data_IF_474536863498
#
_entry.id   IF_474536863498
#
_cell.length_a   1.000
_cell.length_b   1.000
_cell.length_c   1.000
_cell.angle_alpha   90.00
_cell.angle_beta   90.00
_cell.angle_gamma   90.00
#
_symmetry.space_group_name_H-M   'P 1'
#
loop_
_entity.id
_entity.type
_entity.pdbx_description
1 polymer ?
#
# COMPACT_ATOMS: atom_id res chain seq x y z
N UNK A 1 -30.64 -22.97 65.06
CA UNK A 1 -31.59 -22.24 64.12
C UNK A 1 -33.22 -21.95 64.48
N UNK A 2 -33.42 -21.19 64.22
CA UNK A 2 -35.21 -20.78 64.52
C UNK A 2 -35.84 -21.40 62.85
N UNK A 3 -37.10 -22.01 63.29
CA UNK A 3 -37.68 -22.45 61.48
C UNK A 3 -37.62 -20.88 60.95
N UNK A 4 -37.95 -20.02 61.26
CA UNK A 4 -38.21 -18.73 60.58
C UNK A 4 -36.71 -18.20 59.76
N UNK A 5 -35.39 -19.22 60.53
CA UNK A 5 -34.25 -18.67 59.86
C UNK A 5 -34.06 -19.58 58.42
N UNK A 6 -34.96 -20.92 58.96
CA UNK A 6 -34.95 -21.53 57.64
C UNK A 6 -35.89 -21.63 56.61
N UNK A 7 -37.33 -20.95 56.64
CA UNK A 7 -37.99 -20.52 55.76
C UNK A 7 -37.08 -19.29 54.69
N UNK A 8 -36.50 -18.18 55.55
CA UNK A 8 -35.99 -17.40 54.98
C UNK A 8 -34.45 -17.75 54.07
N UNK A 9 -34.10 -19.29 54.27
CA UNK A 9 -32.80 -19.58 53.28
C UNK A 9 -33.54 -20.46 52.44
N UNK A 10 -34.77 -20.63 52.37
CA UNK A 10 -35.83 -21.59 51.60
C UNK A 10 -35.89 -20.60 50.34
N UNK A 11 -37.01 -19.55 50.72
CA UNK A 11 -37.23 -18.75 50.02
C UNK A 11 -36.77 -17.83 48.98
N UNK A 12 -34.88 -17.63 49.25
CA UNK A 12 -33.79 -17.42 48.65
C UNK A 12 -32.94 -18.28 47.88
N UNK A 13 -33.58 -19.62 47.90
CA UNK A 13 -32.82 -20.80 47.02
C UNK A 13 -34.03 -21.18 45.70
N UNK A 14 -35.25 -20.43 45.81
CA UNK A 14 -36.06 -20.85 44.83
C UNK A 14 -36.17 -19.79 44.00
N UNK A 15 -35.56 -18.67 44.00
CA UNK A 15 -35.18 -17.56 42.40
C UNK A 15 -33.92 -17.33 41.70
N UNK A 16 -33.93 -18.50 40.77
CA UNK A 16 -32.71 -18.95 40.20
C UNK A 16 -31.93 -17.58 39.62
N UNK A 17 -31.23 -16.64 40.26
CA UNK A 17 -30.73 -15.32 39.36
C UNK A 17 -30.02 -15.40 39.79
N UNK A 18 -29.08 -15.30 39.06
CA UNK A 18 -27.49 -15.81 38.86
C UNK A 18 -26.74 -13.52 39.60
N UNK A 19 -26.54 -13.92 40.51
CA UNK A 19 -25.75 -12.88 41.12
C UNK A 19 -24.54 -13.06 40.68
N UNK A 20 -23.99 -11.88 40.45
CA UNK A 20 -22.63 -11.85 39.65
C UNK A 20 -21.62 -12.12 40.84
N UNK A 21 -20.18 -12.68 40.36
CA UNK A 21 -19.34 -13.56 41.18
C UNK A 21 -18.58 -12.38 41.75
N UNK A 22 -18.87 -11.22 41.89
CA UNK A 22 -18.44 -10.09 42.93
C UNK A 22 -18.33 -9.63 44.54
N UNK A 23 -18.72 -10.41 44.96
CA UNK A 23 -18.59 -10.68 46.27
C UNK A 23 -18.08 -11.41 47.40
N UNK A 24 -17.81 -12.65 46.68
CA UNK A 24 -16.93 -13.56 47.03
C UNK A 24 -15.11 -13.47 47.51
N UNK A 25 -14.83 -12.52 46.67
CA UNK A 25 -13.21 -12.30 46.49
C UNK A 25 -12.59 -11.05 47.44
N UNK A 26 -13.06 -10.80 48.49
CA UNK A 26 -12.42 -9.35 49.24
C UNK A 26 -11.39 -10.28 49.92
N UNK A 27 -10.29 -10.18 49.66
CA UNK A 27 -9.02 -10.33 50.14
C UNK A 27 -8.76 -10.09 51.55
N UNK A 28 -8.11 -10.21 52.38
CA UNK A 28 -7.73 -10.11 53.90
C UNK A 28 -7.19 -8.70 53.43
N UNK A 29 -7.14 -7.83 54.64
CA UNK A 29 -6.56 -6.21 54.94
C UNK A 29 -5.43 -6.43 55.29
N UNK A 30 -4.25 -6.33 54.08
CA UNK A 30 -2.84 -6.34 53.53
C UNK A 30 -2.62 -7.31 53.44
N UNK A 31 -3.58 -8.30 52.55
CA UNK A 31 -2.82 -9.55 51.38
C UNK A 31 -2.27 -8.58 50.54
N UNK A 32 -2.80 -7.32 49.75
CA UNK A 32 -1.86 -6.93 48.65
C UNK A 32 -0.34 -6.03 48.89
N UNK A 33 -0.23 -6.07 50.22
CA UNK A 33 0.96 -5.65 50.67
C UNK A 33 2.05 -6.53 50.77
N UNK A 34 1.81 -8.09 50.44
CA UNK A 34 3.01 -8.99 50.73
C UNK A 34 3.24 -8.93 49.05
N UNK A 35 4.10 -9.01 48.67
CA UNK A 35 4.90 -9.49 47.26
C UNK A 35 4.71 -10.96 46.36
N UNK A 36 4.69 -11.69 47.54
CA UNK A 36 4.38 -13.14 47.17
C UNK A 36 3.03 -13.22 46.86
N UNK A 37 2.01 -12.55 46.99
CA UNK A 37 0.42 -12.95 47.50
C UNK A 37 0.16 -12.40 45.94
N UNK A 38 1.00 -11.08 45.66
CA UNK A 38 1.23 -10.17 44.50
C UNK A 38 1.47 -11.05 43.00
N UNK A 39 2.73 -11.77 43.13
CA UNK A 39 2.93 -12.64 42.33
C UNK A 39 2.24 -13.87 42.18
N UNK A 40 1.64 -14.44 43.68
CA UNK A 40 0.83 -15.73 43.06
C UNK A 40 -0.25 -15.04 42.34
N UNK A 41 -0.90 -14.17 42.76
CA UNK A 41 -2.16 -13.82 42.01
C UNK A 41 -1.73 -13.41 40.32
N UNK A 42 -0.36 -12.77 40.04
CA UNK A 42 -0.34 -12.61 38.71
C UNK A 42 0.01 -14.11 37.39
N UNK A 43 0.47 -15.00 38.46
CA UNK A 43 0.81 -16.21 37.61
C UNK A 43 -0.46 -16.97 37.49
N UNK A 44 -1.20 -16.55 38.43
CA UNK A 44 -3.24 -17.06 38.32
C UNK A 44 -3.11 -16.32 37.43
N UNK A 45 -3.11 -14.80 36.72
CA UNK A 45 -3.99 -13.88 35.76
C UNK A 45 -3.28 -14.50 34.61
N UNK A 46 -2.21 -14.37 34.51
CA UNK A 46 -1.58 -15.16 33.16
C UNK A 46 -2.01 -16.77 32.93
N UNK A 47 -2.00 -17.44 33.63
CA UNK A 47 -2.93 -18.38 33.17
C UNK A 47 -4.00 -18.78 32.60
N UNK A 48 -4.88 -17.92 33.58
CA UNK A 48 -6.47 -17.63 33.19
C UNK A 48 -6.59 -16.84 31.42
N UNK A 49 -5.27 -16.26 31.39
CA UNK A 49 -5.76 -15.83 30.29
C UNK A 49 -5.01 -16.26 29.00
N UNK A 50 -4.13 -17.81 29.41
CA UNK A 50 -3.36 -18.47 28.21
C UNK A 50 -1.97 -17.42 28.11
N UNK A 51 -0.92 -16.45 28.68
CA UNK A 51 -0.15 -15.91 28.26
C UNK A 51 0.80 -15.76 28.83
N UNK A 52 2.36 -16.06 28.56
CA UNK A 52 3.73 -16.31 29.10
C UNK A 52 3.89 -15.32 29.88
N UNK A 53 3.38 -14.14 29.56
CA UNK A 53 3.81 -12.72 30.35
C UNK A 53 2.52 -11.97 30.94
N UNK A 54 3.06 -11.66 32.02
CA UNK A 54 2.19 -10.75 32.98
C UNK A 54 1.71 -9.12 32.02
N UNK A 55 0.69 -9.40 31.81
CA UNK A 55 -0.08 -8.26 31.15
C UNK A 55 0.03 -6.89 31.05
N UNK A 56 -0.25 -5.96 30.40
CA UNK A 56 -0.31 -4.68 30.94
C UNK A 56 -1.71 -3.92 31.26
N UNK A 57 -1.19 -2.69 32.00
CA UNK A 57 -2.05 -2.53 32.79
C UNK A 57 -3.51 -2.05 32.56
N UNK A 58 -3.48 -1.65 31.21
CA UNK A 58 -4.40 -1.48 30.41
C UNK A 58 -5.57 -2.86 29.79
N UNK A 59 -4.89 -4.07 29.74
CA UNK A 59 -5.27 -5.35 29.24
C UNK A 59 -5.40 -5.80 30.74
N UNK A 60 -4.87 -5.96 32.06
CA UNK A 60 -5.44 -6.14 32.91
C UNK A 60 -7.17 -5.71 33.42
N UNK A 61 -7.11 -4.38 33.29
CA UNK A 61 -8.50 -3.64 33.94
C UNK A 61 -9.44 -3.94 32.66
N UNK A 62 -9.01 -4.28 31.42
CA UNK A 62 -10.15 -4.72 30.46
C UNK A 62 -10.64 -6.00 30.84
N UNK A 63 -10.06 -6.91 30.80
CA UNK A 63 -10.03 -8.13 31.79
C UNK A 63 -10.68 -8.40 32.88
N UNK A 64 -10.87 -7.27 33.69
CA UNK A 64 -11.51 -7.30 35.20
C UNK A 64 -10.41 -7.57 35.94
N UNK A 65 -9.12 -7.35 36.22
CA UNK A 65 -8.39 -7.35 36.60
C UNK A 65 -7.89 -6.41 37.57
N UNK A 66 -8.65 -5.36 37.77
CA UNK A 66 -8.43 -4.24 38.66
C UNK A 66 -7.93 -4.21 40.00
N UNK A 67 -8.31 -4.98 41.07
CA UNK A 67 -7.87 -5.10 42.02
C UNK A 67 -6.60 -5.97 42.40
N UNK A 68 -5.78 -6.42 41.01
CA UNK A 68 -4.59 -6.58 41.00
C UNK A 68 -3.63 -5.94 40.27
N UNK A 69 -4.39 -4.56 39.39
CA UNK A 69 -3.31 -3.60 38.68
C UNK A 69 -3.67 -2.40 40.01
N UNK A 70 -4.30 -2.36 41.04
CA UNK A 70 -4.47 -1.06 42.00
C UNK A 70 -3.36 -2.00 43.27
N UNK A 71 -3.29 -3.23 43.12
CA UNK A 71 -2.13 -3.62 44.15
C UNK A 71 -0.64 -3.00 43.60
N UNK A 72 -0.36 -3.58 42.97
CA UNK A 72 0.60 -3.68 41.75
C UNK A 72 0.77 -2.04 41.74
N UNK A 73 0.29 -1.11 41.40
CA UNK A 73 0.18 0.50 41.47
C UNK A 73 0.31 0.99 42.81
N UNK A 74 -0.14 0.50 43.89
CA UNK A 74 -0.22 1.32 45.20
C UNK A 74 0.52 0.48 45.92
N UNK A 75 0.81 -0.73 46.20
CA UNK A 75 1.97 -1.31 46.86
C UNK A 75 3.61 -1.55 46.22
N UNK A 76 3.72 -1.69 44.94
CA UNK A 76 4.74 -2.20 44.92
C UNK A 76 5.16 -1.62 43.55
N UNK A 77 5.72 -1.95 42.19
CA UNK A 77 5.70 -1.61 40.59
C UNK A 77 5.25 -2.53 39.98
N UNK A 78 5.26 -2.65 38.16
CA UNK A 78 5.04 -3.55 37.18
C UNK A 78 6.58 -4.21 37.19
N UNK A 79 7.97 -3.44 37.64
CA UNK A 79 9.01 -3.38 37.30
C UNK A 79 9.38 -4.73 38.34
N UNK A 80 9.33 -4.33 39.63
CA UNK A 80 9.44 -5.25 40.63
C UNK A 80 9.05 -6.90 40.12
N UNK A 81 7.37 -7.10 39.97
CA UNK A 81 7.11 -8.12 39.71
C UNK A 81 7.66 -8.36 38.42
N UNK A 82 7.82 -8.19 37.37
CA UNK A 82 7.75 -8.83 36.22
C UNK A 82 9.52 -9.34 36.66
N UNK A 83 10.17 -8.65 37.43
CA UNK A 83 11.74 -9.07 37.72
C UNK A 83 11.98 -10.30 38.57
N UNK A 84 10.87 -10.56 39.54
CA UNK A 84 10.52 -11.84 40.53
C UNK A 84 9.65 -12.91 39.62
N UNK A 85 9.37 -12.22 38.62
CA UNK A 85 8.64 -13.40 37.45
C UNK A 85 9.79 -13.79 36.10
N UNK A 86 10.97 -13.46 36.82
CA UNK A 86 12.05 -13.63 35.08
C UNK A 86 11.35 -13.28 34.15
N UNK A 87 10.34 -12.11 33.54
CA UNK A 87 9.86 -11.49 32.95
C UNK A 87 11.04 -10.36 32.10
N UNK A 88 10.98 -10.20 31.14
CA UNK A 88 11.60 -8.53 30.48
C UNK A 88 10.76 -7.27 31.22
N UNK A 89 11.08 -6.40 31.23
CA UNK A 89 10.48 -5.18 31.76
C UNK A 89 9.18 -4.51 30.51
N UNK A 90 8.44 -3.97 31.25
CA UNK A 90 7.11 -3.91 30.02
C UNK A 90 7.79 -2.73 29.38
N UNK A 91 8.77 -1.54 30.24
CA UNK A 91 9.53 -0.28 29.10
C UNK A 91 11.26 -0.96 29.63
N UNK A 92 11.75 -0.92 28.23
CA UNK A 92 13.13 -0.89 28.42
C UNK A 92 13.90 0.33 29.48
N UNK A 93 14.63 0.05 31.01
CA UNK A 93 14.75 1.34 31.53
C UNK A 93 15.79 2.28 30.62
N UNK A 94 15.61 3.79 31.39
CA UNK A 94 16.38 4.37 30.75
C UNK A 94 17.63 4.63 30.13
N UNK A 95 18.16 4.03 30.88
CA UNK A 95 20.17 3.28 31.14
C UNK A 95 19.89 1.90 29.94
N UNK A 96 19.29 1.32 29.67
CA UNK A 96 19.08 0.13 28.82
C UNK A 96 19.99 0.45 27.68
N UNK A 97 19.62 1.54 26.98
CA UNK A 97 19.86 1.93 25.66
C UNK A 97 21.19 2.41 25.76
N UNK A 98 22.22 2.77 26.94
CA UNK A 98 22.79 2.96 27.15
C UNK A 98 24.27 2.42 26.82
N UNK A 99 24.28 1.46 26.91
CA UNK A 99 24.97 0.29 26.13
C UNK A 99 24.79 0.13 24.71
N UNK A 100 26.23 0.44 23.99
CA UNK A 100 25.68 -0.64 22.83
C UNK A 100 26.19 -1.59 22.60
N UNK A 101 26.71 -2.40 23.32
CA UNK A 101 26.64 -3.67 23.06
C UNK A 101 24.59 -4.49 22.93
N UNK A 102 24.51 -3.81 24.23
CA UNK A 102 22.49 -3.81 24.11
C UNK A 102 21.76 -3.30 22.63
N UNK A 103 22.31 -2.66 21.68
CA UNK A 103 21.76 -1.97 20.78
C UNK A 103 22.30 -2.64 19.96
N UNK A 104 23.02 -3.85 19.23
CA UNK A 104 24.13 -4.31 18.55
C UNK A 104 22.66 -6.14 18.79
N UNK A 105 22.84 -6.22 20.15
CA UNK A 105 21.95 -7.61 20.05
C UNK A 105 20.58 -7.58 19.75
N UNK A 106 20.10 -6.44 20.05
CA UNK A 106 18.31 -5.73 19.93
C UNK A 106 18.49 -5.77 18.37
N UNK A 107 19.46 -5.44 17.81
CA UNK A 107 19.75 -5.20 16.40
C UNK A 107 19.44 -6.36 15.34
N UNK A 108 20.28 -7.10 15.73
CA UNK A 108 20.67 -8.85 15.62
C UNK A 108 19.10 -9.56 16.11
N UNK A 109 18.70 -9.62 17.26
CA UNK A 109 17.18 -10.00 17.70
C UNK A 109 16.55 -10.04 16.52
N UNK A 110 16.06 -8.80 16.13
CA UNK A 110 15.28 -7.95 14.97
C UNK A 110 15.46 -8.04 13.85
N UNK A 111 16.58 -8.51 13.14
CA UNK A 111 17.12 -9.21 12.17
C UNK A 111 16.39 -10.46 11.84
N UNK A 112 16.64 -11.26 12.90
CA UNK A 112 16.60 -12.86 13.15
C UNK A 112 14.67 -13.05 12.74
N UNK A 113 14.61 -11.88 13.84
CA UNK A 113 12.51 -12.39 13.94
C UNK A 113 12.67 -11.88 12.62
N UNK A 114 12.76 -10.82 11.81
CA UNK A 114 12.13 -10.47 10.59
C UNK A 114 12.42 -11.10 9.65
N UNK A 115 13.42 -12.28 9.52
CA UNK A 115 13.91 -13.00 8.09
C UNK A 115 14.78 -11.38 7.73
N UNK A 116 15.42 -10.97 8.18
CA UNK A 116 16.28 -10.02 7.43
C UNK A 116 17.60 -10.18 7.43
N UNK A 117 17.88 -10.12 6.24
CA UNK A 117 19.73 -10.97 6.13
C UNK A 117 20.17 -9.46 6.36
N UNK A 118 20.14 -8.32 6.14
CA UNK A 118 20.67 -6.72 6.49
C UNK A 118 19.95 -5.64 7.68
N UNK A 119 20.65 -5.20 8.30
CA UNK A 119 19.92 -4.14 9.10
C UNK A 119 19.09 -3.67 8.49
N UNK A 120 17.43 -3.43 8.93
CA UNK A 120 16.87 -2.26 7.83
C UNK A 120 16.80 -0.95 7.83
N UNK A 121 16.72 -0.24 6.99
CA UNK A 121 17.26 1.22 6.81
C UNK A 121 16.18 1.96 7.80
N UNK A 122 16.58 3.26 8.36
CA UNK A 122 16.03 3.88 9.03
C UNK A 122 14.12 4.30 8.77
N UNK A 123 14.42 4.47 7.25
CA UNK A 123 12.65 4.45 6.96
C UNK A 123 12.25 3.31 6.83
N UNK A 124 12.54 2.41 7.22
CA UNK A 124 11.77 0.68 7.11
C UNK A 124 11.78 0.75 8.65
N UNK A 125 12.53 1.38 9.51
CA UNK A 125 12.51 0.98 10.96
C UNK A 125 11.13 1.87 11.14
N UNK A 126 11.32 2.83 10.96
CA UNK A 126 10.01 3.92 11.09
C UNK A 126 8.64 2.77 10.37
N UNK A 127 8.41 2.69 9.45
CA UNK A 127 7.15 1.59 8.94
C UNK A 127 6.60 0.45 9.94
N UNK A 128 8.09 0.18 10.13
CA UNK A 128 8.13 -1.29 11.40
C UNK A 128 7.49 -1.00 12.82
N UNK A 129 7.43 0.38 13.16
CA UNK A 129 7.32 0.81 14.45
C UNK A 129 8.43 0.57 15.18
N UNK A 130 9.86 0.60 14.88
CA UNK A 130 11.17 0.63 15.99
C UNK A 130 11.41 1.74 15.89
N UNK A 131 10.80 3.31 16.39
CA UNK A 131 11.42 3.98 17.07
C UNK A 131 12.17 4.12 18.18
N UNK A 132 12.07 3.23 19.36
CA UNK A 132 12.36 2.59 20.46
C UNK A 132 14.12 2.83 19.40
N UNK A 133 14.35 1.26 18.67
CA UNK A 133 16.01 1.47 18.25
C UNK A 133 16.82 1.65 17.77
N UNK A 134 15.63 2.91 16.36
CA UNK A 134 16.10 4.06 15.67
C UNK A 134 16.50 5.04 16.90
N UNK A 135 15.85 5.11 17.76
CA UNK A 135 16.31 6.44 18.50
C UNK A 135 17.63 6.39 19.51
N UNK A 136 17.17 5.19 19.67
CA UNK A 136 18.70 4.66 20.60
C UNK A 136 19.60 4.52 19.90
N UNK A 137 19.97 3.80 18.69
CA UNK A 137 21.19 4.17 17.86
C UNK A 137 21.44 5.75 17.34
N UNK A 138 20.89 6.45 16.92
CA UNK A 138 20.83 7.90 17.39
C UNK A 138 21.31 8.23 18.12
N UNK A 139 20.73 8.27 19.73
CA UNK A 139 21.42 8.82 20.90
C UNK A 139 22.56 8.27 21.32
N UNK A 140 22.91 6.70 21.54
CA UNK A 140 23.47 6.37 22.18
C UNK A 140 24.50 5.26 21.71
N UNK A 141 24.46 5.12 20.32
CA UNK A 141 25.60 3.94 19.41
C UNK A 141 26.86 5.26 18.51
N UNK A 142 27.78 4.97 18.92
CA UNK A 142 29.21 6.29 18.26
C UNK A 142 28.56 5.68 16.52
N UNK A 143 28.86 6.69 16.53
CA UNK A 143 29.06 6.71 14.73
C UNK A 143 27.22 6.27 14.18
N UNK A 144 26.43 6.28 15.45
CA UNK A 144 25.11 6.01 14.82
C UNK A 144 24.93 4.93 14.21
N UNK A 145 23.46 4.80 13.19
CA UNK A 145 23.23 3.72 12.54
C UNK A 145 24.74 3.27 11.37
N UNK A 146 25.20 3.85 10.62
CA UNK A 146 26.25 3.49 9.72
C UNK A 146 27.15 2.91 10.73
N UNK A 147 27.93 2.71 11.43
CA UNK A 147 29.11 2.32 12.60
C UNK A 147 28.10 0.47 13.03
N UNK A 148 26.57 0.82 13.22
CA UNK A 148 26.37 -0.40 13.94
C UNK A 148 26.24 -1.44 12.64
N UNK A 149 25.98 -0.27 11.65
CA UNK A 149 26.37 -1.67 10.28
C UNK A 149 27.24 -2.35 9.88
N UNK A 150 28.57 -1.62 10.21
CA UNK A 150 30.16 -2.16 10.03
C UNK A 150 30.01 -2.77 11.11
N UNK A 151 29.45 -2.65 12.59
CA UNK A 151 29.70 -3.58 13.75
C UNK A 151 28.96 -5.40 13.32
N UNK A 152 27.91 -4.66 12.84
CA UNK A 152 27.15 -6.20 12.36
C UNK A 152 27.50 -7.20 11.49
N UNK A 153 28.93 -6.76 10.50
CA UNK A 153 29.59 -7.48 9.65
C UNK A 153 28.79 -6.99 8.65
N UNK A 154 27.87 -5.71 8.25
CA UNK A 154 27.36 -5.38 7.49
C UNK A 154 28.22 -4.04 6.73
N UNK A 155 28.53 -3.81 5.64
CA UNK A 155 28.92 -2.80 4.95
C UNK A 155 28.41 -1.41 5.16
N UNK A 156 29.40 -0.33 5.85
CA UNK A 156 28.87 0.63 6.56
C UNK A 156 28.53 1.25 4.82
N UNK A 157 26.86 2.17 5.04
CA UNK A 157 26.51 3.23 4.18
C UNK A 157 26.09 2.22 3.21
N UNK A 158 25.61 2.49 2.47
CA UNK A 158 25.65 3.31 0.83
C UNK A 158 26.94 3.02 0.95
N UNK A 159 27.66 1.70 0.56
CA UNK A 159 28.65 1.46 -0.33
C UNK A 159 29.55 2.79 -0.13
N UNK A 160 30.80 2.41 0.40
CA UNK A 160 31.55 3.37 0.88
C UNK A 160 32.40 4.01 -0.06
N UNK A 161 33.04 5.31 0.47
CA UNK A 161 33.44 6.90 -0.81
C UNK A 161 34.55 6.04 -1.75
N UNK A 162 33.71 6.03 -3.33
CA UNK A 162 33.87 5.76 -4.43
C UNK A 162 33.34 4.22 -5.05
N UNK A 163 32.85 3.59 -4.05
CA UNK A 163 31.89 2.28 -4.54
C UNK A 163 31.08 2.70 -5.67
N UNK A 164 30.35 3.31 -5.62
CA UNK A 164 29.31 3.79 -6.53
C UNK A 164 30.16 4.86 -8.15
N UNK A 165 31.50 4.81 -7.69
CA UNK A 165 31.96 5.14 -8.79
C UNK A 165 32.97 3.83 -10.04
N UNK A 166 32.39 2.70 -9.64
CA UNK A 166 32.72 1.30 -10.00
C UNK A 166 31.05 1.13 -10.75
N UNK A 167 31.43 0.73 -12.15
CA UNK A 167 30.29 0.66 -13.27
C UNK A 167 29.42 -0.83 -12.75
N UNK A 168 30.98 -1.51 -12.98
CA UNK A 168 30.31 -3.38 -11.99
C UNK A 168 29.40 -2.57 -11.03
N UNK A 169 29.69 -2.26 -10.33
CA UNK A 169 29.11 -1.98 -8.78
C UNK A 169 27.65 -1.69 -8.60
N UNK A 170 27.65 -0.71 -10.01
CA UNK A 170 26.11 -0.30 -10.27
C UNK A 170 25.32 -1.33 -11.39
N UNK A 171 26.17 -1.87 -11.79
CA UNK A 171 25.26 -2.94 -13.02
C UNK A 171 25.11 -4.13 -11.88
N UNK A 172 25.54 -4.38 -11.24
CA UNK A 172 25.22 -5.53 -10.16
C UNK A 172 24.03 -5.72 -9.61
N UNK A 173 24.47 -3.84 -9.21
CA UNK A 173 22.73 -3.42 -7.73
C UNK A 173 21.50 -3.31 -8.74
N UNK A 174 21.68 -2.90 -9.89
CA UNK A 174 20.78 -2.63 -11.09
C UNK A 174 19.75 -4.26 -11.45
N UNK A 175 20.70 -5.31 -11.33
CA UNK A 175 20.36 -6.88 -11.82
C UNK A 175 19.84 -7.24 -10.67
N UNK A 176 20.05 -7.30 -9.46
CA UNK A 176 19.45 -7.37 -8.30
C UNK A 176 18.40 -6.97 -7.65
N UNK A 177 18.25 -5.50 -8.10
CA UNK A 177 16.93 -4.73 -7.97
C UNK A 177 15.78 -5.36 -9.18
N UNK A 178 16.21 -5.51 -10.02
CA UNK A 178 15.84 -6.34 -11.05
C UNK A 178 14.94 -7.30 -10.76
N UNK A 179 16.06 -8.06 -10.39
CA UNK A 179 15.64 -9.60 -9.71
C UNK A 179 14.29 -9.90 -8.94
N UNK A 180 14.53 -9.30 -7.61
CA UNK A 180 13.78 -9.00 -6.54
C UNK A 180 12.70 -8.36 -6.58
N UNK A 181 12.30 -7.30 -7.77
CA UNK A 181 10.83 -6.81 -8.43
C UNK A 181 10.16 -6.93 -8.85
N UNK A 182 10.93 -8.02 -9.83
CA UNK A 182 10.32 -9.20 -11.15
C UNK A 182 10.26 -7.95 -12.09
N UNK A 183 11.68 -7.28 -12.37
CA UNK A 183 11.42 -5.97 -13.62
C UNK A 183 12.42 -6.67 -14.41
N UNK A 184 11.21 -7.02 -15.72
CA UNK A 184 12.49 -7.51 -16.94
C UNK A 184 13.28 -5.99 -17.82
N UNK A 185 13.04 -5.00 -17.32
CA UNK A 185 13.42 -3.41 -17.59
C UNK A 185 13.89 -2.85 -16.27
N UNK A 186 15.06 -1.88 -16.30
CA UNK A 186 15.58 -0.98 -15.46
C UNK A 186 14.32 0.36 -14.83
N UNK A 187 13.96 0.00 -14.02
CA UNK A 187 12.60 1.21 -13.84
C UNK A 187 13.47 2.34 -13.59
N UNK A 188 12.31 3.17 -13.22
CA UNK A 188 12.41 4.77 -13.51
C UNK A 188 13.47 5.18 -11.71
N UNK A 189 14.06 6.37 -11.87
CA UNK A 189 14.67 6.11 -10.38
C UNK A 189 13.18 6.59 -9.29
N UNK A 190 12.71 7.48 -9.90
CA UNK A 190 11.31 7.34 -8.88
C UNK A 190 11.29 5.82 -8.30
N UNK A 191 10.63 5.04 -9.00
CA UNK A 191 9.83 3.60 -9.02
C UNK A 191 11.35 3.14 -7.58
N UNK A 192 12.71 3.20 -7.66
CA UNK A 192 13.29 3.04 -7.35
C UNK A 192 13.71 3.56 -5.97
N UNK A 193 13.02 5.16 -5.70
CA UNK A 193 13.12 5.68 -4.45
C UNK A 193 11.60 5.28 -3.33
N UNK A 194 10.56 4.93 -4.25
CA UNK A 194 9.42 4.19 -3.94
C UNK A 194 9.36 3.25 -3.15
N UNK A 195 9.92 2.08 -4.11
CA UNK A 195 10.69 1.06 -3.62
C UNK A 195 12.00 0.78 -2.41
N UNK A 196 12.52 2.28 -2.00
CA UNK A 196 13.33 2.12 -0.87
C UNK A 196 14.57 2.49 -1.37
N UNK A 197 15.01 2.21 -2.75
CA UNK A 197 16.77 1.96 -3.15
C UNK A 197 16.48 3.37 -3.49
N UNK A 198 16.66 4.44 -3.29
CA UNK A 198 17.15 5.61 -3.23
C UNK A 198 19.07 5.78 -3.22
N UNK A 199 19.46 4.72 -2.36
CA UNK A 199 20.77 4.79 -2.86
C UNK A 199 21.22 4.54 -3.82
N UNK A 200 20.72 3.45 -4.67
CA UNK A 200 20.83 3.35 -6.57
C UNK A 200 20.72 4.24 -7.19
N UNK A 201 19.07 5.21 -7.18
CA UNK A 201 18.79 6.07 -7.82
C UNK A 201 20.26 7.04 -7.49
N UNK A 202 20.08 7.50 -6.24
CA UNK A 202 21.53 8.76 -6.33
C UNK A 202 23.04 8.28 -6.89
N UNK A 203 23.34 6.55 -6.78
CA UNK A 203 24.37 5.96 -7.45
C UNK A 203 24.72 6.33 -8.84
N UNK A 204 23.35 6.03 -9.39
CA UNK A 204 22.94 6.18 -11.02
C UNK A 204 22.96 7.47 -11.36
N UNK A 205 22.23 8.17 -10.77
CA UNK A 205 22.52 9.83 -10.94
C UNK A 205 23.93 10.74 -10.90
N UNK A 206 24.21 10.44 -9.88
CA UNK A 206 25.83 10.89 -9.45
C UNK A 206 26.95 10.60 -10.46
N UNK A 207 26.91 9.58 -10.62
CA UNK A 207 28.65 8.87 -11.55
C UNK A 207 28.37 8.34 -12.63
N UNK A 208 27.09 7.83 -13.64
CA UNK A 208 26.49 7.36 -14.88
C UNK A 208 25.79 8.08 -15.81
N UNK A 209 24.39 8.16 -15.21
CA UNK A 209 23.47 8.72 -15.72
C UNK A 209 22.28 7.17 -15.95
N UNK A 210 21.10 7.50 -15.76
CA UNK A 210 20.21 6.82 -16.10
C UNK A 210 20.49 5.83 -17.68
N UNK A 211 20.45 6.63 -18.44
CA UNK A 211 20.59 6.47 -20.12
C UNK A 211 22.10 5.80 -20.16
N UNK A 212 22.92 5.48 -19.26
CA UNK A 212 24.51 4.75 -19.41
C UNK A 212 23.74 3.92 -18.95
N UNK A 213 23.55 3.61 -17.90
CA UNK A 213 22.91 2.38 -17.15
C UNK A 213 22.36 1.42 -18.02
N UNK A 214 21.10 1.92 -18.66
CA UNK A 214 20.47 1.69 -19.16
C UNK A 214 21.16 0.60 -20.77
N UNK A 215 21.80 1.73 -21.24
CA UNK A 215 22.58 1.09 -22.37
C UNK A 215 23.75 -0.34 -21.76
N UNK A 216 24.42 -0.18 -20.57
CA UNK A 216 24.93 -1.70 -20.54
C UNK A 216 24.26 -3.09 -19.87
N UNK A 217 22.33 -2.98 -19.92
CA UNK A 217 21.57 -3.68 -20.20
C UNK A 217 21.11 -4.22 -21.42
N UNK A 218 21.91 -3.39 -22.41
CA UNK A 218 21.45 -3.47 -23.69
C UNK A 218 19.92 -3.23 -24.16
N UNK A 219 19.61 -2.63 -23.03
CA UNK A 219 18.51 -1.12 -23.04
C UNK A 219 18.54 -0.34 -24.23
N UNK A 220 18.22 -0.36 -25.49
CA UNK A 220 17.84 0.33 -26.07
C UNK A 220 17.15 1.93 -25.70
N UNK A 221 17.50 2.70 -25.30
CA UNK A 221 16.70 3.91 -24.60
C UNK A 221 16.03 4.22 -25.26
N UNK A 222 15.11 4.89 -25.41
CA UNK A 222 13.75 5.19 -25.85
C UNK A 222 14.37 6.57 -26.51
N UNK A 223 14.71 6.99 -27.46
CA UNK A 223 14.56 7.63 -28.52
C UNK A 223 16.05 8.74 -28.38
N UNK A 224 17.11 8.48 -29.14
CA UNK A 224 17.92 8.92 -29.56
C UNK A 224 17.59 9.23 -31.22
N UNK A 225 16.51 9.64 -30.91
CA UNK A 225 16.32 9.87 -32.90
C UNK A 225 17.46 11.55 -33.05
N UNK A 226 17.56 11.19 -34.27
CA UNK A 226 18.74 12.59 -34.57
C UNK A 226 18.72 13.82 -34.13
N UNK A 227 19.46 14.53 -33.85
CA UNK A 227 19.48 16.21 -33.51
C UNK A 227 18.48 16.53 -34.77
N UNK A 228 17.19 17.25 -34.70
CA UNK A 228 16.45 18.15 -35.65
C UNK A 228 15.07 16.31 -36.08
N UNK A 229 15.26 16.03 -35.57
CA UNK A 229 14.01 14.10 -36.17
C UNK A 229 12.52 14.66 -35.94
N UNK A 230 12.39 15.44 -34.86
CA UNK A 230 11.45 15.69 -34.48
C UNK A 230 10.41 17.40 -34.73
N UNK A 231 11.37 17.73 -35.77
CA UNK A 231 11.48 18.98 -36.40
C UNK A 231 10.84 18.54 -37.78
N UNK A 232 10.95 17.50 -38.37
CA UNK A 232 10.55 17.20 -39.92
C UNK A 232 9.15 16.76 -39.62
N UNK A 233 8.16 17.19 -40.18
CA UNK A 233 6.70 16.96 -39.42
C UNK A 233 6.33 14.84 -40.12
N UNK A 234 7.09 13.99 -41.43
CA UNK A 234 7.00 13.53 -41.88
C UNK A 234 7.38 12.37 -40.75
N UNK A 235 8.90 12.93 -39.49
CA UNK A 235 9.37 12.04 -38.62
C UNK A 235 8.17 11.58 -38.10
N UNK A 236 7.32 12.72 -37.84
CA UNK A 236 5.95 13.57 -35.95
C UNK A 236 5.39 12.32 -36.68
N UNK A 237 4.52 12.41 -38.12
CA UNK A 237 3.35 11.79 -38.65
C UNK A 237 3.46 10.27 -38.53
N UNK A 238 5.14 9.55 -39.07
CA UNK A 238 5.34 8.29 -38.60
C UNK A 238 5.78 7.51 -37.75
N UNK A 239 5.99 8.36 -36.23
CA UNK A 239 5.81 7.89 -34.96
C UNK A 239 4.38 8.24 -34.43
N UNK A 240 3.55 9.22 -34.82
CA UNK A 240 2.30 8.49 -34.47
C UNK A 240 1.39 7.36 -35.11
N UNK A 241 1.69 7.35 -36.36
CA UNK A 241 0.91 5.78 -37.15
C UNK A 241 1.93 4.43 -36.78
N UNK A 242 2.88 4.83 -36.60
CA UNK A 242 3.64 3.69 -35.56
C UNK A 242 2.88 3.42 -34.10
N UNK A 243 2.73 4.52 -33.35
CA UNK A 243 2.16 4.71 -32.30
C UNK A 243 0.92 3.84 -31.99
N UNK A 244 0.23 4.27 -33.02
CA UNK A 244 -0.97 4.29 -33.39
C UNK A 244 -1.12 2.07 -33.78
N UNK A 245 -0.42 1.80 -34.41
CA UNK A 245 -0.18 0.19 -34.89
C UNK A 245 0.24 -0.59 -33.31
N UNK A 246 1.63 -0.07 -32.62
CA UNK A 246 1.79 -0.96 -31.99
C UNK A 246 0.86 -0.89 -30.71
N UNK A 247 0.00 -0.12 -30.53
CA UNK A 247 -0.98 0.15 -29.36
C UNK A 247 -2.49 -0.45 -30.16
N UNK A 248 -2.41 -1.12 -31.21
CA UNK A 248 -3.98 -1.41 -31.90
C UNK A 248 -5.26 -0.34 -32.06
N UNK A 249 -4.54 1.14 -32.11
CA UNK A 249 -5.50 2.11 -32.11
C UNK A 249 -6.37 2.77 -33.57
N UNK A 250 -7.23 2.68 -33.50
CA UNK A 250 -8.51 3.12 -34.99
C UNK A 250 -8.27 4.53 -34.93
N UNK A 251 -8.10 5.35 -33.60
CA UNK A 251 -8.05 7.12 -33.85
C UNK A 251 -6.73 7.31 -32.72
N UNK A 252 -6.32 8.06 -33.21
CA UNK A 252 -5.34 8.97 -32.58
C UNK A 252 -5.60 9.66 -30.81
N UNK A 253 -4.90 9.19 -30.11
CA UNK A 253 -5.28 9.47 -28.86
C UNK A 253 -5.41 10.94 -28.51
N UNK A 254 -5.86 11.33 -27.61
CA UNK A 254 -5.53 13.16 -27.32
C UNK A 254 -4.20 13.46 -26.27
N UNK A 255 -3.56 14.19 -26.63
CA UNK A 255 -1.97 14.97 -26.16
C UNK A 255 -1.98 14.98 -24.81
N UNK A 256 -2.94 14.40 -23.76
CA UNK A 256 -3.04 14.54 -22.12
C UNK A 256 -3.52 13.07 -22.35
N UNK A 257 -3.71 12.06 -22.89
CA UNK A 257 -3.74 10.15 -23.28
C UNK A 257 -2.24 10.09 -23.43
N UNK A 258 -1.60 10.66 -24.29
CA UNK A 258 -0.34 10.72 -24.78
C UNK A 258 0.82 10.51 -23.70
N UNK A 259 0.51 11.77 -22.80
CA UNK A 259 1.45 11.88 -21.64
C UNK A 259 1.39 11.16 -20.49
N UNK A 260 0.25 10.54 -20.48
CA UNK A 260 0.18 9.09 -19.34
C UNK A 260 0.19 7.96 -19.98
N UNK A 261 0.20 7.63 -21.37
CA UNK A 261 1.06 6.69 -21.70
C UNK A 261 2.34 6.51 -22.10
N UNK A 262 3.00 7.41 -21.81
CA UNK A 262 4.98 7.81 -21.71
C UNK A 262 5.49 8.17 -23.27
N UNK A 263 4.51 9.27 -23.88
CA UNK A 263 5.38 9.82 -24.94
C UNK A 263 4.93 10.88 -24.70
N UNK A 264 6.09 11.10 -24.06
CA UNK A 264 5.82 12.71 -23.52
C UNK A 264 6.74 13.48 -24.70
N UNK A 265 7.27 12.92 -25.68
CA UNK A 265 8.25 13.29 -26.71
C UNK A 265 7.59 13.67 -28.00
N UNK A 266 6.42 12.72 -28.08
CA UNK A 266 5.84 13.05 -29.62
C UNK A 266 4.90 13.56 -29.12
N UNK A 267 4.23 14.00 -27.99
CA UNK A 267 3.52 14.89 -27.62
C UNK A 267 3.70 16.32 -28.07
N UNK A 268 5.10 16.46 -27.43
CA UNK A 268 5.84 17.61 -27.21
C UNK A 268 6.01 18.28 -29.25
N UNK A 269 6.61 16.90 -29.74
CA UNK A 269 6.59 16.91 -31.24
C UNK A 269 5.48 17.81 -32.22
N UNK A 270 4.11 16.92 -31.51
CA UNK A 270 2.93 17.41 -32.11
C UNK A 270 2.28 18.40 -31.62
N UNK A 271 2.47 18.89 -30.30
CA UNK A 271 2.68 20.75 -30.37
C UNK A 271 3.26 21.64 -31.25
N UNK A 272 4.57 21.09 -31.43
CA UNK A 272 5.29 22.13 -32.66
C UNK A 272 5.02 21.53 -34.06
N UNK A 273 3.87 20.80 -34.22
CA UNK A 273 3.84 20.51 -35.50
C UNK A 273 3.55 21.98 -36.70
N UNK A 274 4.14 21.92 -37.45
CA UNK A 274 4.22 23.09 -38.93
C UNK A 274 2.63 22.92 -39.40
N UNK A 275 1.90 24.49 -38.84
CA UNK A 275 0.36 24.27 -38.87
C UNK A 275 -0.20 24.03 -37.98
N UNK A 276 -0.06 23.84 -36.95
CA UNK A 276 -0.38 23.16 -35.06
C UNK A 276 -1.29 21.91 -35.37
N UNK A 277 -2.13 21.59 -34.45
CA UNK A 277 -2.59 20.44 -34.16
C UNK A 277 -3.15 20.15 -35.41
N UNK A 278 -4.47 21.01 -35.73
CA UNK A 278 -5.30 20.90 -36.64
C UNK A 278 -4.42 20.10 -38.30
N UNK A 279 -3.55 20.46 -38.64
CA UNK A 279 -2.90 20.16 -39.53
C UNK A 279 -2.44 18.96 -39.62
N UNK A 280 -1.47 18.74 -38.15
CA UNK A 280 -1.10 17.27 -38.04
C UNK A 280 -2.21 16.30 -37.81
N UNK A 281 -3.54 16.62 -37.68
CA UNK A 281 -4.47 15.44 -38.26
C UNK A 281 -4.94 15.20 -39.37
N UNK A 282 -4.80 16.42 -40.01
CA UNK A 282 -5.28 16.39 -41.75
C UNK A 282 -3.95 15.48 -42.14
N UNK A 283 -3.10 15.73 -41.81
CA UNK A 283 -1.45 14.85 -42.24
C UNK A 283 -1.75 13.58 -41.96
N UNK A 284 -2.25 13.23 -40.65
CA UNK A 284 -2.24 12.13 -40.43
C UNK A 284 -3.12 10.91 -41.21
N UNK A 285 -4.16 11.53 -41.79
CA UNK A 285 -4.81 10.60 -42.27
C UNK A 285 -5.92 10.00 -41.56
N UNK A 286 -6.24 10.76 -40.64
CA UNK A 286 -7.55 10.48 -39.59
C UNK A 286 -8.20 11.02 -39.57
N UNK A 287 -9.96 10.89 -40.00
CA UNK A 287 -10.84 11.37 -39.77
C UNK A 287 -10.82 12.11 -38.45
N UNK A 288 -10.06 12.74 -38.59
CA UNK A 288 -10.26 13.65 -36.92
C UNK A 288 -11.13 14.53 -37.00
N UNK A 289 -12.15 13.88 -36.10
CA UNK A 289 -13.64 14.49 -35.93
C UNK A 289 -12.94 15.24 -35.07
N UNK A 290 -13.15 16.52 -34.77
CA UNK A 290 -12.52 17.39 -33.73
C UNK A 290 -13.03 17.08 -32.52
N UNK A 291 -12.42 16.54 -31.65
CA UNK A 291 -12.76 17.26 -30.10
C UNK A 291 -13.25 17.91 -29.70
N UNK A 292 -13.05 19.42 -30.30
CA UNK A 292 -13.18 20.82 -30.42
C UNK A 292 -14.19 20.94 -31.50
N UNK A 293 -15.11 20.41 -32.00
CA UNK A 293 -16.05 20.55 -32.77
C UNK A 293 -17.44 21.01 -31.91
N UNK A 294 -18.24 22.42 -32.06
CA UNK A 294 -19.46 22.15 -31.66
C UNK A 294 -20.45 21.22 -31.76
N UNK A 295 -20.41 20.20 -30.69
CA UNK A 295 -21.52 19.46 -31.17
C UNK A 295 -20.86 18.11 -31.39
N UNK A 296 -19.25 17.71 -30.89
CA UNK A 296 -19.04 16.30 -31.18
C UNK A 296 -19.44 15.49 -29.82
N UNK A 297 -19.28 15.99 -28.42
CA UNK A 297 -20.05 15.34 -27.24
C UNK A 297 -21.42 15.20 -27.24
N UNK A 298 -22.00 15.65 -28.10
CA UNK A 298 -23.56 16.26 -28.34
C UNK A 298 -24.06 14.45 -29.42
N UNK A 299 -23.07 14.11 -30.54
CA UNK A 299 -23.16 13.56 -31.04
C UNK A 299 -23.01 11.93 -30.40
N UNK A 300 -24.53 10.84 -30.46
CA UNK A 300 -24.25 9.75 -29.64
C UNK A 300 -23.30 8.80 -30.65
N UNK A 301 -22.65 8.65 -31.63
CA UNK A 301 -22.17 7.51 -32.12
C UNK A 301 -20.83 7.95 -31.98
N UNK A 302 -20.37 8.96 -31.85
CA UNK A 302 -19.08 9.95 -31.19
C UNK A 302 -18.81 9.07 -29.86
N UNK A 303 -19.72 9.09 -28.74
CA UNK A 303 -19.78 8.82 -27.56
C UNK A 303 -19.98 7.24 -27.52
N UNK A 304 -19.98 6.99 -28.17
CA UNK A 304 -19.79 5.12 -28.31
C UNK A 304 -18.72 4.97 -28.60
N UNK A 305 -17.87 5.28 -29.60
CA UNK A 305 -17.06 5.35 -29.88
C UNK A 305 -15.87 5.13 -28.85
N UNK A 306 -15.97 6.34 -28.19
CA UNK A 306 -15.35 6.45 -27.07
C UNK A 306 -15.01 5.73 -26.13
N UNK A 307 -16.14 5.13 -25.82
CA UNK A 307 -16.41 3.71 -24.63
C UNK A 307 -16.02 2.58 -25.08
N UNK A 308 -15.99 2.37 -26.55
CA UNK A 308 -15.56 1.22 -26.77
C UNK A 308 -14.02 1.24 -26.85
N UNK A 309 -13.56 2.35 -27.19
CA UNK A 309 -12.23 2.33 -27.26
C UNK A 309 -11.78 2.06 -25.80
N UNK A 310 -12.28 3.30 -25.15
CA UNK A 310 -12.06 2.98 -23.04
C UNK A 310 -12.39 1.62 -22.72
N UNK A 311 -13.29 1.19 -22.66
CA UNK A 311 -13.33 0.04 -22.58
C UNK A 311 -12.15 -1.71 -23.10
N UNK A 312 -11.91 -1.65 -24.35
CA UNK A 312 -11.00 -1.77 -24.96
C UNK A 312 -9.53 -1.70 -24.74
N UNK A 313 -9.54 -0.28 -24.19
CA UNK A 313 -7.89 -0.04 -23.33
C UNK A 313 -7.33 -0.58 -22.13
N UNK A 314 -8.81 -0.70 -21.43
CA UNK A 314 -8.69 -0.86 -19.94
C UNK A 314 -9.02 -2.30 -19.81
N UNK A 315 -9.61 -2.98 -20.89
CA UNK A 315 -10.00 -4.75 -20.82
C UNK A 315 -11.05 -4.89 -20.26
N UNK A 316 -12.10 -4.14 -20.37
CA UNK A 316 -13.47 -3.84 -19.45
C UNK A 316 -14.78 -4.45 -20.29
N UNK A 317 -15.03 -5.65 -20.07
CA UNK A 317 -16.95 -5.89 -20.68
C UNK A 317 -17.67 -5.12 -20.56
N UNK A 318 -17.74 -4.05 -19.60
CA UNK A 318 -18.93 -3.14 -19.25
C UNK A 318 -18.21 -1.58 -18.71
N UNK A 319 -19.22 -0.92 -19.19
CA UNK A 319 -19.04 0.86 -18.69
C UNK A 319 -18.59 0.96 -17.16
N UNK A 320 -17.33 0.85 -16.34
CA UNK A 320 -17.74 1.36 -14.83
C UNK A 320 -18.06 1.97 -14.65
N UNK A 321 -19.09 2.17 -13.27
CA UNK A 321 -19.01 3.97 -12.59
C UNK A 321 -18.68 5.11 -12.68
N UNK A 322 -19.16 5.99 -12.61
CA UNK A 322 -18.53 7.42 -12.97
C UNK A 322 -17.10 7.90 -12.35
N UNK A 323 -16.80 7.05 -11.05
CA UNK A 323 -16.07 7.23 -10.26
C UNK A 323 -14.85 7.12 -10.17
N UNK A 324 -14.72 5.46 -11.46
CA UNK A 324 -14.02 4.59 -11.57
C UNK A 324 -13.66 5.31 -12.93
N UNK A 325 -14.63 5.62 -13.70
CA UNK A 325 -14.16 6.34 -15.01
C UNK A 325 -12.75 7.83 -15.07
N UNK A 326 -13.95 8.73 -13.65
CA UNK A 326 -12.79 9.66 -13.22
C UNK A 326 -11.48 9.43 -12.85
N UNK A 327 -11.19 8.70 -12.12
CA UNK A 327 -9.70 8.02 -11.59
C UNK A 327 -8.89 7.74 -12.65
N UNK A 328 -9.65 6.67 -13.93
CA UNK A 328 -8.78 6.64 -14.86
C UNK A 328 -8.54 7.83 -15.95
N UNK A 329 -9.26 9.14 -15.52
CA UNK A 329 -8.83 10.54 -15.68
C UNK A 329 -9.77 10.52 -17.39
N UNK A 330 -10.75 9.86 -17.24
CA UNK A 330 -11.77 9.76 -18.79
C UNK A 330 -13.16 10.83 -18.04
N UNK A 331 -12.95 12.36 -17.70
CA UNK A 331 -13.76 13.00 -17.10
C UNK A 331 -14.57 13.47 -18.07
N UNK A 332 -14.26 13.48 -19.55
CA UNK A 332 -14.70 13.93 -20.81
C UNK A 332 -15.81 12.99 -20.91
N UNK A 333 -15.72 11.76 -21.25
CA UNK A 333 -17.11 11.11 -21.39
C UNK A 333 -17.88 10.71 -20.11
N UNK A 334 -17.54 10.81 -19.09
CA UNK A 334 -18.64 11.32 -17.75
C UNK A 334 -19.11 12.53 -17.88
N UNK A 335 -18.59 13.67 -18.30
CA UNK A 335 -19.58 14.99 -19.14
C UNK A 335 -20.10 15.13 -19.91
N UNK A 336 -19.50 14.47 -21.05
CA UNK A 336 -20.43 14.31 -22.47
C UNK A 336 -21.94 13.09 -21.83
N UNK A 337 -21.71 12.15 -21.20
CA UNK A 337 -23.13 11.71 -20.70
C UNK A 337 -24.29 12.32 -20.12
N UNK A 338 -23.56 13.11 -18.64
CA UNK A 338 -24.11 14.07 -18.05
C UNK A 338 -24.87 15.00 -18.47
N UNK A 339 -24.65 15.46 -19.40
CA UNK A 339 -24.72 17.50 -19.94
C UNK A 339 -25.38 16.76 -21.44
N UNK A 340 -25.20 16.07 -22.04
CA UNK A 340 -25.73 15.82 -23.25
C UNK A 340 -26.61 14.29 -23.58
N UNK A 341 -26.83 13.70 -22.96
CA UNK A 341 -27.10 12.50 -23.06
C UNK A 341 -27.80 11.72 -22.23
N UNK A 342 -28.63 12.29 -21.17
CA UNK A 342 -29.31 12.46 -20.33
C UNK A 342 -28.79 11.65 -18.82
N UNK A 343 -27.65 11.56 -18.68
CA UNK A 343 -27.10 11.18 -17.63
C UNK A 343 -26.96 9.49 -17.69
N UNK A 344 -26.36 8.95 -17.18
CA UNK A 344 -25.28 7.27 -16.66
C UNK A 344 -26.67 6.47 -16.65
N UNK A 345 -27.49 6.66 -16.25
CA UNK A 345 -29.15 5.59 -16.24
C UNK A 345 -29.68 5.14 -17.73
N UNK A 346 -29.65 6.62 -18.38
CA UNK A 346 -30.52 6.75 -19.41
C UNK A 346 -29.59 6.59 -20.68
N UNK A 347 -28.16 6.63 -20.74
CA UNK A 347 -27.27 6.10 -21.18
C UNK A 347 -26.68 4.73 -21.37
N UNK A 348 -26.89 3.60 -20.06
CA UNK A 348 -26.02 2.32 -20.13
C UNK A 348 -27.31 1.51 -21.08
N UNK A 349 -28.89 1.41 -20.98
CA UNK A 349 -29.04 0.78 -21.88
C UNK A 349 -28.75 1.37 -23.53
N UNK A 350 -29.09 2.05 -23.85
CA UNK A 350 -28.26 2.36 -25.31
C UNK A 350 -27.04 1.79 -25.28
N UNK A 351 -26.31 1.55 -24.34
CA UNK A 351 -24.82 1.14 -24.34
C UNK A 351 -24.65 -0.16 -24.35
N UNK A 352 -25.61 -0.53 -23.58
CA UNK A 352 -25.82 -1.68 -23.85
C UNK A 352 -26.14 -2.76 -24.91
N UNK A 353 -27.39 -2.10 -25.19
CA UNK A 353 -28.02 -2.68 -27.22
C UNK A 353 -26.52 -2.71 -27.97
N UNK A 354 -26.21 -1.05 -28.27
CA UNK A 354 -24.30 -1.65 -28.63
C UNK A 354 -23.71 -2.12 -28.23
N UNK A 355 -23.07 -2.45 -27.29
CA UNK A 355 -22.15 -3.55 -26.92
C UNK A 355 -22.69 -5.36 -27.08
N UNK A 356 -24.16 -5.19 -27.51
CA UNK A 356 -24.78 -6.67 -27.51
C UNK A 356 -24.83 -7.30 -26.26
N UNK A 357 -24.80 -6.40 -24.80
CA UNK A 357 -25.14 -6.79 -23.68
C UNK A 357 -26.07 -7.33 -23.13
N UNK A 358 -26.79 -8.27 -23.23
CA UNK A 358 -28.50 -8.45 -23.18
C UNK A 358 -28.70 -7.52 -21.52
N UNK A 359 -29.76 -7.24 -21.84
CA UNK A 359 -30.35 -5.95 -20.60
C UNK A 359 -30.66 -6.91 -19.10
N UNK A 360 -30.11 -6.21 -17.67
CA UNK A 360 -30.82 -6.96 -16.65
C UNK A 360 -32.32 -7.27 -16.60
N UNK A 361 -33.08 -6.64 -17.98
CA UNK A 361 -34.54 -7.11 -17.86
C UNK A 361 -34.55 -8.76 -18.46
N UNK A 362 -33.67 -8.74 -19.78
CA UNK A 362 -33.51 -9.74 -20.29
C UNK A 362 -32.89 -11.05 -19.76
N UNK A 363 -32.60 -10.79 -18.77
CA UNK A 363 -31.77 -11.87 -17.91
C UNK A 363 -32.93 -12.02 -16.79
N UNK A 364 -33.71 -10.91 -16.42
CA UNK A 364 -34.72 -11.15 -15.52
C UNK A 364 -36.10 -11.79 -15.93
N UNK A 365 -35.99 -11.62 -17.71
CA UNK A 365 -37.46 -12.50 -18.44
C UNK A 365 -36.86 -13.60 -18.67
N UNK A 366 -35.59 -13.86 -19.26
CA UNK A 366 -35.06 -15.28 -19.13
C UNK A 366 -34.91 -16.01 -17.95
N UNK A 367 -34.81 -15.35 -16.83
CA UNK A 367 -34.96 -16.23 -15.52
C UNK A 367 -36.65 -16.40 -15.55
N UNK A 368 -37.36 -15.57 -15.31
CA UNK A 368 -38.99 -15.72 -15.62
C UNK A 368 -39.50 -16.88 -16.16
N UNK A 369 -39.04 -16.93 -17.27
CA UNK A 369 -39.50 -18.04 -18.29
C UNK A 369 -38.95 -19.40 -17.89
N UNK A 370 -37.39 -19.64 -17.65
CA UNK A 370 -37.35 -20.73 -16.70
C UNK A 370 -38.06 -20.88 -15.82
N UNK A 371 -38.47 -20.17 -14.69
CA UNK A 371 -39.71 -20.25 -13.87
C UNK A 371 -41.14 -20.58 -14.00
N UNK A 372 -41.46 -20.05 -15.00
CA UNK A 372 -42.99 -20.10 -15.21
C UNK A 372 -42.83 -21.47 -16.29
N UNK A 373 -41.99 -21.52 -17.26
CA UNK A 373 -41.84 -23.06 -17.89
C UNK A 373 -41.55 -24.66 -17.32
N UNK A 374 -41.39 -24.24 -16.48
CA UNK A 374 -40.91 -25.19 -15.28
C UNK A 374 -41.64 -26.02 -14.32
N UNK A 375 -43.25 -25.51 -14.92
CA UNK A 375 -44.57 -26.27 -13.79
C UNK A 375 -45.48 -26.92 -14.67
N UNK A 376 -45.25 -27.27 -16.21
CA UNK A 376 -46.05 -28.10 -16.64
C UNK A 376 -45.08 -29.28 -17.16
N UNK A 377 -44.75 -30.22 -16.31
CA UNK A 377 -44.86 -31.78 -16.39
C UNK A 377 -44.96 -32.80 -15.22
#
# INVERSE_FOLDING_TARGET
MTDAQIEDLLDTYVDGNQLGQNNLNRKPMGYWKDIDNVLLESRKVMSQLGVDELPAHDVLIKEGYSALTGAIGRYHSYREIRERLDQPPVKKVDSYWNDPQVIESESRGFMQENGFEFFPSRTKLKKLGRYDLLNAIHKYYPGNHRALREKLGQDPSDRGTGYWNLEENVVRECTEFMQEHGFDLLPSTKVMDELGRGDLSKGIQNHYGMKRVRSLFGEKTRSEKPRGYWKDPDNVLNEAKEFMKKRKLRKFPTLGSLNKMGSSSLRVAIGNYPGGLDKFYEDLGTDAERWTTPGYWKDEENLLSEIDSFLQTNELDNLPPYQVISQMGRQDIVRAIVRHHGGFNSFRPKLNEHLGIESDCDQLELLLDKYIGGNEQ
#
